data_IF_061052160790
#
_entry.id   IF_061052160790
#
_cell.length_a   1.000
_cell.length_b   1.000
_cell.length_c   1.000
_cell.angle_alpha   90.00
_cell.angle_beta   90.00
_cell.angle_gamma   90.00
#
_symmetry.space_group_name_H-M   'P 1'
#
loop_
_entity.id
_entity.type
_entity.pdbx_description
1 polymer ?
#
# COMPACT_ATOMS: atom_id res chain seq x y z
N UNK A 1 25.24 -5.07 35.10
CA UNK A 1 23.96 -5.61 34.64
C UNK A 1 23.46 -4.26 33.86
N UNK A 2 23.87 -2.93 33.63
CA UNK A 2 23.19 -2.26 32.60
C UNK A 2 23.50 -2.57 31.33
N UNK A 3 25.01 -3.19 30.44
CA UNK A 3 25.36 -3.14 29.58
C UNK A 3 25.18 -4.25 29.71
N UNK A 4 24.81 -5.63 29.88
CA UNK A 4 23.75 -7.08 29.76
C UNK A 4 22.62 -6.50 28.90
N UNK A 5 21.74 -5.69 29.58
CA UNK A 5 20.45 -5.26 29.25
C UNK A 5 20.79 -4.67 27.65
N UNK A 6 22.10 -3.96 27.77
CA UNK A 6 21.45 -3.26 25.92
C UNK A 6 22.20 -4.28 24.83
N UNK A 7 23.17 -5.24 25.31
CA UNK A 7 23.80 -5.90 24.76
C UNK A 7 22.18 -6.96 24.25
N UNK A 8 21.25 -7.59 25.36
CA UNK A 8 20.59 -8.53 25.17
C UNK A 8 19.13 -7.57 24.14
N UNK A 9 19.09 -6.27 23.87
CA UNK A 9 17.79 -5.07 23.75
C UNK A 9 18.58 -5.36 22.15
N UNK A 10 19.72 -5.06 21.50
CA UNK A 10 20.23 -4.98 20.52
C UNK A 10 19.96 -6.43 19.88
N UNK A 11 20.60 -7.60 20.29
CA UNK A 11 20.66 -9.03 19.80
C UNK A 11 19.21 -9.22 19.39
N UNK A 12 17.37 -8.51 20.21
CA UNK A 12 16.35 -8.51 20.22
C UNK A 12 16.05 -7.80 19.14
N UNK A 13 16.68 -6.63 18.85
CA UNK A 13 16.33 -5.90 17.72
C UNK A 13 16.40 -6.78 16.23
N UNK A 14 18.16 -7.12 16.32
CA UNK A 14 18.48 -7.70 15.64
C UNK A 14 17.95 -9.27 14.61
N UNK A 15 17.26 -9.82 15.73
CA UNK A 15 16.80 -11.19 15.30
C UNK A 15 15.29 -10.91 14.68
N UNK A 16 14.43 -9.25 14.80
CA UNK A 16 13.39 -8.98 14.60
C UNK A 16 13.84 -8.80 12.81
N UNK A 17 14.84 -7.86 12.99
CA UNK A 17 15.38 -7.45 11.52
C UNK A 17 15.59 -8.53 10.83
N UNK A 18 16.37 -9.65 11.10
CA UNK A 18 16.76 -10.94 10.18
C UNK A 18 15.62 -11.71 9.99
N UNK A 19 14.02 -11.71 10.47
CA UNK A 19 13.19 -12.02 10.76
C UNK A 19 12.41 -11.70 9.54
N UNK A 20 12.44 -9.92 9.49
CA UNK A 20 11.75 -9.23 8.55
C UNK A 20 11.88 -9.80 7.08
N UNK A 21 13.33 -9.50 7.53
CA UNK A 21 14.59 -9.49 6.20
C UNK A 21 14.01 -10.81 5.38
N UNK A 22 14.13 -12.04 6.28
CA UNK A 22 13.80 -13.62 5.43
C UNK A 22 12.72 -13.29 5.01
N UNK A 23 11.55 -12.98 5.40
CA UNK A 23 10.43 -12.88 5.21
C UNK A 23 10.17 -12.05 3.95
N UNK A 24 10.68 -11.01 4.00
CA UNK A 24 10.12 -10.22 2.77
C UNK A 24 10.88 -11.21 1.40
N UNK A 25 11.46 -12.18 1.33
CA UNK A 25 12.42 -12.72 0.95
C UNK A 25 11.11 -13.54 0.02
N UNK A 26 10.25 -14.09 0.74
CA UNK A 26 9.55 -14.71 0.26
C UNK A 26 7.95 -14.47 -0.19
N UNK A 27 7.79 -13.13 0.65
CA UNK A 27 6.34 -12.58 0.27
C UNK A 27 6.53 -11.20 -0.86
N UNK A 28 7.43 -10.79 -1.28
CA UNK A 28 7.82 -9.92 -1.98
C UNK A 28 7.11 -8.68 -2.02
N UNK A 29 7.35 -7.70 -1.19
CA UNK A 29 6.85 -6.29 -1.27
C UNK A 29 7.15 -5.55 -2.63
N UNK A 30 5.88 -5.17 -3.44
CA UNK A 30 6.15 -4.73 -4.90
C UNK A 30 6.54 -2.86 -4.57
N UNK A 31 6.11 -2.53 -3.77
CA UNK A 31 6.68 -1.18 -3.21
C UNK A 31 7.30 -0.95 -1.82
N UNK A 32 8.10 0.29 -1.48
CA UNK A 32 8.51 0.64 -0.28
C UNK A 32 7.82 0.64 0.89
N UNK A 33 8.26 0.26 2.48
CA UNK A 33 7.31 1.02 3.31
C UNK A 33 7.40 2.18 3.55
N UNK A 34 6.40 3.02 3.73
CA UNK A 34 7.23 4.26 4.14
C UNK A 34 6.24 4.76 5.59
N UNK A 35 6.86 5.01 6.13
CA UNK A 35 7.10 5.59 7.70
C UNK A 35 7.59 7.23 8.11
N UNK A 36 5.89 7.91 8.25
CA UNK A 36 5.86 9.20 8.67
C UNK A 36 6.38 9.45 10.04
N UNK A 37 7.20 10.12 10.40
CA UNK A 37 7.12 10.46 12.51
C UNK A 37 6.95 11.90 12.31
N UNK A 38 5.88 12.00 13.26
CA UNK A 38 5.53 13.41 13.45
C UNK A 38 5.19 14.00 15.45
N UNK A 39 5.05 14.95 15.58
CA UNK A 39 4.67 15.23 16.79
C UNK A 39 5.19 16.30 17.63
N UNK A 40 4.80 16.46 18.95
CA UNK A 40 5.70 17.46 19.36
C UNK A 40 6.66 18.11 19.25
N UNK A 41 7.47 19.31 18.90
CA UNK A 41 9.26 19.58 19.09
C UNK A 41 9.41 19.50 19.97
N UNK A 42 11.37 19.00 19.56
CA UNK A 42 12.01 18.47 20.88
C UNK A 42 10.97 17.04 21.46
N UNK A 43 10.33 16.32 20.89
CA UNK A 43 9.73 14.92 21.24
C UNK A 43 10.87 13.61 20.88
N UNK A 44 12.31 14.14 20.97
CA UNK A 44 13.54 13.32 19.93
C UNK A 44 12.86 12.45 18.57
N UNK A 45 12.28 13.03 17.79
CA UNK A 45 11.82 12.36 16.31
C UNK A 45 13.36 12.57 15.53
N UNK A 46 14.18 13.62 15.34
CA UNK A 46 15.34 13.25 14.19
C UNK A 46 16.30 12.42 15.26
N UNK A 47 16.19 12.45 16.08
CA UNK A 47 17.65 11.79 17.41
C UNK A 47 17.24 9.97 16.75
N UNK A 48 15.68 9.55 17.34
CA UNK A 48 15.24 8.49 16.63
C UNK A 48 15.67 8.16 15.55
N UNK A 49 15.63 8.79 14.30
CA UNK A 49 15.13 8.63 12.60
C UNK A 49 16.47 8.28 12.25
N UNK A 50 17.84 8.89 12.66
CA UNK A 50 18.73 9.00 12.86
C UNK A 50 19.42 7.57 12.92
N UNK A 51 18.93 7.08 14.12
CA UNK A 51 19.54 5.77 14.67
C UNK A 51 18.66 4.59 14.02
N UNK A 52 17.19 4.87 13.78
CA UNK A 52 16.53 4.09 13.35
C UNK A 52 17.26 3.44 11.79
N UNK A 53 17.47 4.44 11.59
CA UNK A 53 18.31 4.53 9.99
C UNK A 53 19.56 3.57 9.43
N UNK A 54 20.21 4.17 10.84
CA UNK A 54 21.26 3.60 10.77
C UNK A 54 21.63 2.42 11.15
N UNK A 55 20.79 2.16 12.28
CA UNK A 55 20.32 0.26 12.45
C UNK A 55 19.86 -0.43 11.23
N UNK A 56 18.81 0.23 10.65
CA UNK A 56 17.85 -0.72 9.66
C UNK A 56 19.51 -0.90 8.34
N UNK A 57 20.22 0.36 7.72
CA UNK A 57 21.01 -0.20 6.91
C UNK A 57 21.91 -1.20 7.48
N UNK A 58 22.53 -1.04 8.33
CA UNK A 58 23.61 -1.88 9.36
C UNK A 58 23.06 -3.47 9.04
N UNK A 59 21.61 -3.66 9.53
CA UNK A 59 21.40 -4.37 9.49
C UNK A 59 20.84 -4.91 7.59
N UNK A 60 20.83 -4.71 6.66
CA UNK A 60 21.09 -5.03 5.17
C UNK A 60 19.81 -4.80 4.81
N UNK A 61 18.60 -3.60 5.24
CA UNK A 61 17.42 -3.00 4.63
C UNK A 61 18.11 -1.57 3.65
N UNK A 62 17.67 -1.84 2.47
CA UNK A 62 17.83 -0.68 1.69
C UNK A 62 17.04 0.60 2.20
N UNK A 63 17.30 1.75 2.34
CA UNK A 63 16.78 2.68 3.12
C UNK A 63 16.83 4.26 2.95
N UNK A 64 15.96 5.21 2.63
CA UNK A 64 16.00 6.58 2.66
C UNK A 64 15.17 7.49 3.46
N UNK A 65 16.00 8.23 4.15
CA UNK A 65 15.43 9.10 5.09
C UNK A 65 15.04 10.35 4.30
N UNK A 66 13.79 11.06 4.18
CA UNK A 66 13.93 12.52 3.38
C UNK A 66 14.16 12.91 4.00
N UNK A 67 14.20 14.72 3.41
CA UNK A 67 14.61 15.86 3.98
C UNK A 67 13.63 16.71 4.93
N UNK A 68 14.25 17.16 5.84
CA UNK A 68 12.78 17.80 6.73
C UNK A 68 12.80 18.97 6.03
N UNK A 69 11.50 19.77 5.37
CA UNK A 69 11.00 20.38 4.70
C UNK A 69 11.13 21.95 5.58
N UNK A 70 10.81 21.55 6.52
CA UNK A 70 10.32 22.99 7.63
C UNK A 70 11.94 23.94 7.84
N UNK A 71 13.30 22.79 7.41
CA UNK A 71 14.32 24.05 7.95
C UNK A 71 14.70 24.63 6.31
N UNK A 72 14.04 24.22 4.94
CA UNK A 72 14.51 25.04 4.22
C UNK A 72 13.18 25.88 3.57
N UNK A 73 11.88 25.84 4.70
CA UNK A 73 11.12 26.53 3.75
C UNK A 73 11.43 28.14 3.78
N UNK A 74 10.73 28.72 2.57
CA UNK A 74 10.93 30.32 2.52
C UNK A 74 10.34 30.76 3.37
N UNK A 75 9.34 30.55 3.76
CA UNK A 75 8.29 31.41 4.45
C UNK A 75 8.51 31.65 5.29
N UNK A 76 9.21 32.52 6.65
CA UNK A 76 9.88 32.65 8.00
C UNK A 76 8.93 32.81 8.93
N UNK A 77 7.69 32.80 8.93
CA UNK A 77 6.49 33.08 9.60
C UNK A 77 5.73 31.53 9.80
N UNK A 78 6.18 31.24 10.75
CA UNK A 78 5.68 29.50 10.99
C UNK A 78 4.02 29.32 11.66
N UNK A 79 3.67 30.75 11.99
CA UNK A 79 2.13 30.83 12.16
C UNK A 79 1.44 31.21 10.82
N UNK A 80 2.06 31.51 9.78
CA UNK A 80 1.42 31.65 8.82
C UNK A 80 0.90 30.54 8.00
N UNK A 81 -0.28 30.45 7.53
CA UNK A 81 -0.98 28.66 6.88
C UNK A 81 -0.03 28.24 5.70
N UNK A 82 0.76 29.46 4.91
CA UNK A 82 1.73 29.04 3.42
C UNK A 82 2.70 28.16 4.14
N UNK A 83 3.06 27.98 5.29
CA UNK A 83 4.36 27.61 5.70
C UNK A 83 4.24 25.90 5.88
N UNK A 84 2.88 25.47 6.66
CA UNK A 84 2.36 24.19 6.06
C UNK A 84 2.04 24.31 5.02
N UNK A 85 1.54 25.11 4.03
CA UNK A 85 0.93 24.38 2.66
C UNK A 85 2.20 23.72 2.15
N UNK A 86 3.60 24.69 2.10
CA UNK A 86 4.59 24.56 1.34
C UNK A 86 5.34 23.31 2.28
N UNK A 87 5.43 23.01 3.11
CA UNK A 87 5.79 22.18 3.82
C UNK A 87 5.77 20.89 3.66
N UNK A 88 3.91 20.52 3.37
CA UNK A 88 3.38 19.04 3.51
C UNK A 88 3.60 18.85 1.61
N UNK A 89 3.35 20.19 1.33
CA UNK A 89 3.38 19.92 -0.50
C UNK A 89 5.04 19.38 -0.92
N UNK A 90 5.21 20.20 -0.36
CA UNK A 90 7.42 19.86 -0.85
C UNK A 90 7.78 18.32 -0.23
N UNK A 91 7.01 18.12 0.93
CA UNK A 91 7.67 16.55 1.31
C UNK A 91 6.38 15.20 0.56
N UNK A 92 5.28 15.61 0.25
CA UNK A 92 4.33 14.92 -0.82
C UNK A 92 5.57 14.75 -2.06
N UNK A 93 5.92 16.13 -2.51
CA UNK A 93 7.03 16.14 -3.89
C UNK A 93 7.90 15.31 -4.03
N UNK A 94 8.79 15.18 -2.29
CA UNK A 94 10.11 14.41 -2.80
C UNK A 94 9.56 12.94 -2.67
N UNK A 95 8.63 12.50 -1.78
CA UNK A 95 7.63 11.01 -1.53
C UNK A 95 7.72 10.64 -2.78
N UNK A 96 6.84 11.52 -3.64
CA UNK A 96 6.36 11.22 -5.31
C UNK A 96 7.82 10.69 -5.96
N UNK A 97 8.63 11.52 -5.78
CA UNK A 97 10.17 11.64 -6.64
C UNK A 97 10.78 10.44 -6.56
N UNK A 98 10.39 9.96 -5.13
CA UNK A 98 11.11 8.60 -4.39
C UNK A 98 10.75 7.79 -4.86
N UNK A 99 9.38 7.12 -5.05
CA UNK A 99 8.87 6.58 -5.39
C UNK A 99 8.71 6.01 -6.98
N UNK A 100 9.15 7.42 -7.50
CA UNK A 100 9.09 7.15 -9.47
C UNK A 100 10.91 6.85 -9.56
N UNK A 101 12.07 7.32 -8.76
CA UNK A 101 13.32 7.04 -9.38
C UNK A 101 13.56 5.80 -8.28
N UNK A 102 13.26 5.29 -7.45
CA UNK A 102 14.36 4.43 -6.42
C UNK A 102 13.16 3.24 -5.89
N UNK A 103 11.62 3.32 -5.71
CA UNK A 103 10.54 2.74 -5.44
C UNK A 103 10.95 1.12 -5.06
N UNK A 104 11.39 0.68 -6.27
CA UNK A 104 11.59 -0.86 -6.53
C UNK A 104 12.59 -1.51 -5.72
N UNK A 105 13.66 -0.41 -5.71
CA UNK A 105 15.12 -1.04 -4.97
C UNK A 105 14.91 -0.02 -3.39
N UNK A 106 14.55 -0.25 -2.60
CA UNK A 106 13.66 0.37 -1.53
C UNK A 106 13.12 -0.59 -0.37
N UNK A 107 13.46 -0.95 1.13
CA UNK A 107 12.72 -1.23 1.87
C UNK A 107 11.77 -0.56 2.25
N UNK A 108 12.45 0.50 2.91
CA UNK A 108 11.87 1.66 4.11
C UNK A 108 12.04 2.89 3.47
N UNK A 109 10.65 3.74 3.23
CA UNK A 109 11.50 5.29 3.12
C UNK A 109 10.92 5.91 4.48
N UNK A 110 11.50 6.82 5.07
CA UNK A 110 11.19 7.43 6.33
C UNK A 110 10.96 8.58 6.25
N UNK A 111 10.40 9.52 6.86
CA UNK A 111 9.82 10.77 6.76
C UNK A 111 9.67 11.37 7.95
N UNK A 112 10.99 12.29 8.26
CA UNK A 112 10.95 13.67 9.18
C UNK A 112 9.28 14.77 8.85
N UNK A 113 8.60 14.43 9.34
CA UNK A 113 7.17 14.95 9.20
C UNK A 113 6.75 14.72 7.85
N UNK A 114 5.35 15.33 7.45
CA UNK A 114 4.66 14.88 6.15
C UNK A 114 2.71 15.10 6.54
N UNK A 115 2.28 14.46 5.81
CA UNK A 115 0.85 14.23 5.31
C UNK A 115 0.20 14.74 7.15
N UNK A 116 1.29 13.81 7.77
CA UNK A 116 0.14 13.63 9.44
C UNK A 116 0.66 14.84 10.21
N UNK A 117 1.42 15.16 10.23
CA UNK A 117 2.41 16.54 10.60
C UNK A 117 1.49 17.79 10.44
N UNK A 118 1.17 17.80 9.24
CA UNK A 118 0.50 18.69 8.50
C UNK A 118 -0.75 19.11 8.81
N UNK A 119 -1.91 17.69 9.03
CA UNK A 119 -3.04 17.79 9.62
C UNK A 119 -3.01 18.30 11.22
N UNK A 120 -2.10 18.07 11.90
CA UNK A 120 -1.79 18.30 13.04
C UNK A 120 -1.74 19.65 13.39
N UNK A 121 -1.26 20.60 12.59
CA UNK A 121 -0.60 21.58 12.36
C UNK A 121 -1.87 22.62 11.84
N UNK A 122 -2.74 21.67 10.69
CA UNK A 122 -3.44 22.62 10.17
C UNK A 122 -4.99 22.47 10.92
N UNK A 123 -5.25 21.58 12.29
CA UNK A 123 -6.15 21.89 13.22
C UNK A 123 -5.73 22.87 14.04
N UNK A 124 -4.40 23.16 14.05
CA UNK A 124 -3.59 24.13 15.21
C UNK A 124 -3.93 25.52 14.76
N UNK A 125 -3.99 26.06 13.41
CA UNK A 125 -4.14 26.64 12.80
C UNK A 125 -5.32 27.25 12.86
N UNK A 126 -6.72 26.55 12.65
CA UNK A 126 -7.97 26.59 12.27
C UNK A 126 -8.49 27.43 13.68
N UNK A 127 -8.05 26.53 14.86
CA UNK A 127 -8.55 26.52 16.70
C UNK A 127 -7.78 27.66 17.01
N UNK A 128 -6.82 28.14 15.96
CA UNK A 128 -6.16 29.70 16.67
C UNK A 128 -6.37 31.15 15.66
N UNK A 129 -7.75 31.05 14.67
CA UNK A 129 -7.78 32.43 13.67
C UNK A 129 -6.89 32.26 12.96
N UNK A 130 -5.77 31.56 12.24
CA UNK A 130 -5.03 31.78 11.72
C UNK A 130 -5.13 31.10 10.32
N UNK A 131 -6.30 30.35 10.06
CA UNK A 131 -6.93 29.77 8.64
C UNK A 131 -8.57 29.61 8.83
N UNK A 132 -8.76 29.96 7.53
CA UNK A 132 -10.19 29.73 7.60
C UNK A 132 -11.14 28.40 7.45
N UNK A 133 -12.14 27.81 7.87
CA UNK A 133 -12.67 27.04 7.63
C UNK A 133 -12.48 26.19 6.39
N UNK A 134 -13.21 26.89 5.49
CA UNK A 134 -12.95 26.74 4.15
C UNK A 134 -11.86 26.20 3.43
N UNK A 135 -10.57 26.48 3.47
CA UNK A 135 -9.27 26.66 3.15
C UNK A 135 -8.48 25.20 4.49
N UNK A 136 -8.91 25.05 5.22
CA UNK A 136 -9.40 24.18 6.16
C UNK A 136 -9.52 22.60 5.56
N UNK A 137 -10.76 22.79 5.30
CA UNK A 137 -12.02 21.82 4.26
C UNK A 137 -11.08 21.01 3.15
N UNK A 138 -10.76 22.09 2.43
CA UNK A 138 -10.21 22.09 1.12
C UNK A 138 -8.65 21.19 1.30
N UNK A 139 -7.71 22.02 2.44
CA UNK A 139 -6.30 21.12 2.17
C UNK A 139 -6.81 19.75 3.25
N UNK A 140 -7.38 19.46 3.79
CA UNK A 140 -7.78 18.19 4.66
C UNK A 140 -8.16 17.25 3.67
N UNK A 141 -9.13 17.90 3.16
CA UNK A 141 -10.20 16.92 1.60
C UNK A 141 -8.54 16.42 0.21
N UNK A 142 -7.44 17.39 0.63
CA UNK A 142 -6.42 17.21 -0.38
C UNK A 142 -5.83 15.90 -0.17
N UNK A 143 -5.18 16.39 1.44
CA UNK A 143 -4.26 15.04 2.14
C UNK A 143 -4.73 14.19 2.75
N UNK A 144 -5.84 14.31 3.02
CA UNK A 144 -6.47 12.71 2.95
C UNK A 144 -7.23 12.33 1.37
N UNK A 145 -6.64 12.50 0.40
CA UNK A 145 -6.93 11.60 -0.65
C UNK A 145 -6.45 9.82 -0.28
N UNK A 146 -7.28 9.09 -0.81
CA UNK A 146 -7.09 7.78 -0.84
C UNK A 146 -5.74 7.76 -1.70
N UNK A 147 -5.01 8.34 -2.54
CA UNK A 147 -4.07 8.61 -2.92
C UNK A 147 -2.76 8.62 -2.70
N UNK A 148 -2.74 9.65 -1.59
CA UNK A 148 -2.31 10.68 -0.79
C UNK A 148 -1.81 9.70 0.27
N UNK A 149 -2.97 8.93 0.97
CA UNK A 149 -3.22 8.16 1.95
C UNK A 149 -2.45 6.75 1.83
N UNK A 150 -2.74 6.14 0.99
CA UNK A 150 -1.65 5.17 0.41
C UNK A 150 -0.58 4.81 0.27
N UNK A 151 0.20 6.02 0.14
CA UNK A 151 1.87 5.79 0.52
C UNK A 151 2.30 6.18 1.57
N UNK A 152 1.42 6.48 2.47
CA UNK A 152 2.21 6.34 3.68
C UNK A 152 1.41 4.73 4.57
N UNK A 153 2.68 3.92 4.62
CA UNK A 153 2.17 2.74 5.53
C UNK A 153 2.14 2.62 7.15
N UNK A 154 2.80 3.76 7.45
CA UNK A 154 3.15 4.11 9.27
C UNK A 154 3.16 5.49 9.43
N UNK A 155 2.65 6.17 10.97
CA UNK A 155 2.68 7.04 11.54
C UNK A 155 3.27 6.89 13.12
N UNK A 156 4.56 7.67 13.15
CA UNK A 156 4.52 7.98 14.58
C UNK A 156 4.39 8.93 15.12
N UNK A 157 3.61 9.43 16.20
CA UNK A 157 3.06 10.52 16.82
C UNK A 157 4.32 10.38 18.17
N UNK A 158 5.27 11.07 18.09
CA UNK A 158 6.16 11.26 19.49
C UNK A 158 5.79 12.43 20.04
N UNK A 159 5.17 12.21 21.00
CA UNK A 159 4.10 13.29 22.05
C UNK A 159 5.80 13.51 23.02
N UNK A 160 5.83 15.00 23.26
CA UNK A 160 6.31 15.43 24.88
C UNK A 160 5.44 16.15 25.62
N UNK A 161 5.69 16.46 26.88
CA UNK A 161 5.42 17.46 27.72
C UNK A 161 5.99 18.46 27.48
N UNK A 162 4.95 20.03 27.22
CA UNK A 162 5.86 21.33 27.11
C UNK A 162 7.23 21.29 27.88
N UNK A 163 6.56 21.31 28.45
CA UNK A 163 8.12 21.92 30.29
C UNK A 163 9.09 20.69 29.74
N UNK A 164 9.10 19.17 29.03
CA UNK A 164 10.21 18.60 28.72
C UNK A 164 10.77 18.94 27.80
N UNK A 165 9.69 19.12 26.67
CA UNK A 165 10.11 19.84 25.58
C UNK A 165 11.31 20.92 25.45
N UNK A 166 10.82 21.95 26.57
CA UNK A 166 11.85 22.91 26.46
C UNK A 166 12.80 22.98 27.39
N UNK A 167 12.77 22.29 27.92
CA UNK A 167 13.90 21.12 28.82
C UNK A 167 15.10 21.15 27.61
N UNK A 168 14.71 20.06 27.28
CA UNK A 168 15.60 19.40 25.96
C UNK A 168 15.65 20.54 24.80
N UNK A 169 15.27 21.76 24.64
CA UNK A 169 15.42 22.71 23.72
C UNK A 169 17.08 23.81 24.22
N UNK A 170 16.60 23.92 25.55
CA UNK A 170 17.37 24.76 26.59
C UNK A 170 18.95 24.14 27.11
N UNK A 171 19.02 22.46 27.04
CA UNK A 171 20.14 21.73 26.66
C UNK A 171 20.97 22.09 25.66
N UNK A 172 20.68 21.93 24.45
CA UNK A 172 21.45 22.39 23.31
C UNK A 172 21.33 24.20 22.57
N UNK A 173 20.88 24.69 23.44
CA UNK A 173 21.34 26.18 22.92
C UNK A 173 22.05 27.23 23.82
N UNK A 174 22.75 27.96 23.53
CA UNK A 174 23.46 28.76 24.49
C UNK A 174 23.01 29.98 24.49
N UNK A 175 21.47 29.85 24.67
CA UNK A 175 20.57 31.27 25.03
C UNK A 175 19.53 30.22 25.34
N UNK A 176 18.65 31.42 26.27
CA UNK A 176 17.44 31.06 26.50
C UNK A 176 16.27 31.61 25.94
N UNK A 177 16.71 32.68 25.05
CA UNK A 177 15.63 32.84 24.15
C UNK A 177 14.90 32.26 23.56
N UNK A 178 13.08 32.65 23.06
CA UNK A 178 12.38 31.50 22.72
C UNK A 178 11.84 31.48 21.73
N UNK A 179 11.51 30.73 20.98
CA UNK A 179 11.34 30.64 19.20
C UNK A 179 9.94 30.66 19.23
N UNK A 180 9.00 31.24 17.99
CA UNK A 180 7.98 31.57 17.84
C UNK A 180 7.36 30.29 18.22
N UNK A 181 7.49 28.68 17.80
CA UNK A 181 7.36 27.90 18.27
C UNK A 181 7.45 27.04 19.87
N UNK A 182 8.81 27.25 20.11
CA UNK A 182 9.40 26.57 20.99
C UNK A 182 8.92 27.44 22.39
N UNK A 183 7.80 27.95 22.84
CA UNK A 183 7.47 28.03 24.04
C UNK A 183 6.31 26.81 24.64
N UNK A 184 6.13 27.17 26.19
CA UNK A 184 5.66 26.33 26.64
C UNK A 184 3.89 26.50 26.46
N UNK A 185 3.38 27.68 26.03
CA UNK A 185 1.96 27.48 25.51
C UNK A 185 1.67 27.53 24.20
N UNK A 186 1.97 27.68 23.03
CA UNK A 186 2.16 27.07 21.46
C UNK A 186 2.52 25.30 21.78
N UNK A 187 3.46 25.07 22.59
CA UNK A 187 3.65 23.42 23.00
C UNK A 187 2.41 22.85 23.36
N UNK A 188 2.13 23.29 24.30
CA UNK A 188 0.50 23.06 24.78
C UNK A 188 -1.10 22.68 24.01
N UNK A 189 -0.77 23.77 22.96
CA UNK A 189 -1.93 24.02 21.93
C UNK A 189 -1.82 23.06 20.82
N UNK A 190 -0.54 22.94 20.57
CA UNK A 190 0.18 21.82 19.61
C UNK A 190 -0.61 20.46 19.82
N UNK A 191 -0.23 20.50 21.05
CA UNK A 191 -0.36 18.54 21.60
C UNK A 191 -1.68 18.33 21.86
N UNK A 192 -2.97 19.46 22.08
CA UNK A 192 -3.99 19.16 21.75
C UNK A 192 -4.34 19.20 20.18
N UNK A 193 -4.31 19.89 19.32
CA UNK A 193 -3.87 20.03 17.82
C UNK A 193 -3.92 18.27 17.15
N UNK A 194 -2.62 17.59 17.88
CA UNK A 194 -1.81 16.58 17.84
C UNK A 194 -3.39 15.28 17.96
N UNK A 195 -4.23 15.82 19.36
CA UNK A 195 -5.13 14.43 19.95
C UNK A 195 -6.25 14.82 19.08
N UNK A 196 -6.67 16.15 18.70
CA UNK A 196 -7.60 15.94 17.70
C UNK A 196 -7.62 15.41 16.46
N UNK A 197 -6.49 15.88 15.63
CA UNK A 197 -5.69 15.30 14.36
C UNK A 197 -6.25 13.57 14.26
N UNK A 198 -5.35 13.34 15.87
CA UNK A 198 -5.41 11.96 15.35
C UNK A 198 -6.86 10.72 16.06
N UNK A 199 -7.61 12.35 16.74
CA UNK A 199 -9.30 11.98 16.51
C UNK A 199 -9.99 11.43 15.18
N UNK A 200 -9.87 12.45 14.42
CA UNK A 200 -10.29 12.41 13.42
C UNK A 200 -9.66 11.98 12.52
N UNK A 201 -8.65 11.65 12.51
CA UNK A 201 -7.60 11.27 11.01
C UNK A 201 -7.18 9.60 11.09
N UNK A 202 -6.66 9.38 12.42
CA UNK A 202 -6.27 8.35 12.80
C UNK A 202 -6.77 6.86 11.89
N UNK A 203 -7.87 6.83 11.41
CA UNK A 203 -8.92 5.84 11.41
C UNK A 203 -8.83 5.80 9.63
N UNK A 204 -8.42 6.82 8.74
CA UNK A 204 -7.75 7.25 8.04
C UNK A 204 -6.36 6.87 7.23
N UNK A 205 -5.96 6.17 7.65
CA UNK A 205 -4.57 5.68 7.36
C UNK A 205 -4.09 4.25 8.10
N UNK A 206 -3.28 3.45 7.56
CA UNK A 206 -2.99 1.65 7.93
C UNK A 206 -2.49 1.95 9.28
N UNK A 207 -1.77 2.77 9.51
CA UNK A 207 -1.39 2.45 10.90
C UNK A 207 -1.02 3.43 11.42
N UNK A 208 -1.23 4.35 12.89
CA UNK A 208 -1.02 5.54 13.47
C UNK A 208 -0.85 4.73 15.04
N UNK A 209 0.44 5.05 15.38
CA UNK A 209 0.61 4.89 16.96
C UNK A 209 1.33 5.77 17.71
N UNK A 210 1.09 6.41 18.72
CA UNK A 210 1.90 7.59 19.78
C UNK A 210 2.24 7.00 20.40
N UNK A 211 3.26 7.55 20.84
CA UNK A 211 4.38 7.67 21.83
C UNK A 211 4.72 8.88 22.93
N UNK A 212 4.17 8.76 23.84
CA UNK A 212 4.79 9.53 25.01
C UNK A 212 6.51 8.97 25.44
N UNK A 213 6.92 10.48 25.39
CA UNK A 213 8.44 10.29 25.55
C UNK A 213 9.11 10.89 26.78
N UNK A 214 7.70 11.49 26.98
CA UNK A 214 8.43 12.59 28.08
C UNK A 214 9.07 11.61 29.21
N UNK A 215 8.81 10.66 29.58
CA UNK A 215 9.79 10.15 30.46
C UNK A 215 10.50 8.63 30.62
N UNK A 216 10.80 8.84 28.85
CA UNK A 216 11.97 8.09 28.37
C UNK A 216 13.42 8.52 28.16
N UNK A 217 14.39 8.03 28.48
CA UNK A 217 15.74 8.55 27.92
C UNK A 217 15.48 8.59 26.21
N UNK A 218 16.70 9.18 25.75
CA UNK A 218 17.03 9.54 24.05
C UNK A 218 16.94 7.51 24.12
N UNK A 219 17.72 6.74 24.89
CA UNK A 219 17.92 5.25 24.15
C UNK A 219 17.26 4.76 24.22
N UNK A 220 16.16 4.52 25.46
CA UNK A 220 14.49 4.45 25.10
C UNK A 220 13.86 4.60 24.42
N UNK A 221 13.46 5.46 23.86
CA UNK A 221 13.30 6.15 22.99
C UNK A 221 14.04 5.51 21.83
N UNK A 222 14.42 5.61 21.51
CA UNK A 222 15.05 5.38 20.20
C UNK A 222 14.98 3.24 20.39
N UNK A 223 15.27 2.39 20.92
CA UNK A 223 14.77 1.12 21.36
C UNK A 223 13.77 1.11 21.12
N UNK A 224 12.59 1.52 21.81
CA UNK A 224 11.07 1.00 22.12
C UNK A 224 10.35 1.75 20.15
N UNK A 225 10.98 2.53 19.99
CA UNK A 225 10.60 2.46 18.52
C UNK A 225 11.09 2.02 17.49
N UNK A 226 12.07 1.32 17.29
CA UNK A 226 13.30 0.74 16.46
C UNK A 226 12.61 -0.57 16.62
N UNK A 227 12.51 -0.76 17.89
CA UNK A 227 11.16 -2.27 18.20
C UNK A 227 10.01 -2.33 17.47
N UNK A 228 8.98 -1.06 17.84
CA UNK A 228 7.66 -1.00 17.41
C UNK A 228 7.96 -0.83 16.05
N UNK A 229 8.42 -0.45 15.14
CA UNK A 229 8.70 -0.22 13.83
C UNK A 229 9.23 -1.50 13.18
N UNK A 230 10.27 -2.75 13.85
CA UNK A 230 10.23 -3.84 12.93
C UNK A 230 9.20 -4.59 13.33
N UNK A 231 8.59 -4.66 14.24
CA UNK A 231 7.26 -5.58 14.58
C UNK A 231 6.09 -5.20 13.94
N UNK A 232 6.08 -4.12 13.29
CA UNK A 232 4.56 -3.29 12.64
C UNK A 232 5.38 -3.71 10.89
N UNK A 233 6.42 -3.87 10.64
CA UNK A 233 7.21 -4.00 9.70
C UNK A 233 6.90 -5.76 8.82
N UNK A 234 7.26 -6.52 10.41
CA UNK A 234 7.12 -7.76 10.17
C UNK A 234 5.36 -7.96 9.79
N UNK A 235 4.49 -7.44 10.72
CA UNK A 235 3.01 -7.70 10.71
C UNK A 235 2.38 -7.77 8.94
N UNK A 236 3.22 -5.94 8.53
CA UNK A 236 3.28 -5.64 7.26
C UNK A 236 3.78 -6.57 5.72
N UNK A 237 4.54 -6.96 6.42
CA UNK A 237 5.30 -8.22 5.35
C UNK A 237 4.57 -9.31 5.16
N UNK A 238 3.76 -9.86 6.51
CA UNK A 238 3.36 -11.19 6.76
C UNK A 238 1.60 -10.58 5.48
N UNK A 239 1.55 -11.18 4.63
CA UNK A 239 0.25 -10.74 3.97
C UNK A 239 -0.80 -11.51 4.08
N UNK A 240 -1.68 -10.66 4.26
CA UNK A 240 -3.58 -11.13 4.99
C UNK A 240 -3.80 -10.64 3.93
N UNK A 241 -4.62 -11.94 3.21
CA UNK A 241 -5.36 -12.36 1.76
C UNK A 241 -6.60 -12.70 2.40
N UNK A 242 -7.91 -12.11 1.66
CA UNK A 242 -9.22 -12.21 2.10
C UNK A 242 -9.69 -13.86 1.18
N UNK A 243 -10.52 -14.12 1.93
CA UNK A 243 -11.27 -15.42 1.46
C UNK A 243 -12.55 -15.46 2.02
N UNK A 244 -13.53 -15.96 1.56
CA UNK A 244 -14.54 -16.80 1.74
C UNK A 244 -14.79 -18.07 2.31
N UNK A 245 -15.57 -18.44 2.84
CA UNK A 245 -15.84 -20.02 3.13
C UNK A 245 -16.48 -20.51 2.01
N UNK A 246 -15.90 -21.86 1.85
CA UNK A 246 -16.36 -22.59 0.38
C UNK A 246 -17.67 -22.73 1.09
N UNK A 247 -18.51 -23.07 1.79
CA UNK A 247 -19.61 -23.49 2.38
C UNK A 247 -20.44 -21.90 1.83
N UNK A 248 -20.51 -21.04 2.20
CA UNK A 248 -20.98 -19.98 1.70
C UNK A 248 -21.22 -20.09 0.41
N UNK A 249 -20.49 -20.26 -0.88
CA UNK A 249 -20.41 -20.72 -1.80
C UNK A 249 -21.10 -22.01 -2.96
N UNK A 250 -21.76 -22.49 -1.79
CA UNK A 250 -22.12 -23.58 -2.23
C UNK A 250 -23.01 -23.67 -3.50
N UNK A 251 -23.94 -22.71 -3.66
CA UNK A 251 -24.97 -22.32 -4.47
C UNK A 251 -24.22 -22.17 -6.24
N UNK A 252 -23.08 -22.40 -5.80
CA UNK A 252 -22.27 -21.72 -7.17
C UNK A 252 -21.33 -22.53 -7.70
N UNK A 253 -21.39 -23.88 -6.76
CA UNK A 253 -20.36 -25.04 -7.07
C UNK A 253 -20.35 -25.82 -8.11
N UNK A 254 -21.60 -25.60 -8.54
CA UNK A 254 -22.05 -26.67 -10.11
C UNK A 254 -21.49 -25.43 -11.07
N UNK A 255 -21.36 -24.47 -11.07
CA UNK A 255 -20.97 -23.54 -12.15
C UNK A 255 -19.22 -23.68 -12.39
N UNK A 256 -19.55 -23.14 -13.68
CA UNK A 256 -17.89 -22.63 -13.57
C UNK A 256 -17.41 -21.45 -14.36
N UNK A 257 -18.46 -20.75 -14.32
CA UNK A 257 -19.14 -19.08 -14.44
C UNK A 257 -19.61 -18.61 -14.26
N UNK A 258 -20.21 -17.35 -14.01
CA UNK A 258 -21.35 -16.75 -13.64
C UNK A 258 -21.41 -15.32 -13.31
N UNK A 259 -21.85 -14.30 -13.56
CA UNK A 259 -21.92 -12.78 -13.60
C UNK A 259 -22.19 -12.78 -11.89
N UNK A 260 -21.41 -11.70 -11.62
CA UNK A 260 -21.63 -10.82 -10.07
C UNK A 260 -23.01 -10.48 -9.54
N UNK A 261 -23.62 -9.70 -10.46
CA UNK A 261 -24.61 -9.90 -10.13
C UNK A 261 -25.81 -10.87 -10.25
N UNK A 262 -25.72 -12.29 -10.64
CA UNK A 262 -26.60 -13.03 -10.41
C UNK A 262 -26.42 -13.40 -8.97
N UNK A 263 -25.08 -13.54 -8.17
CA UNK A 263 -25.35 -13.77 -6.63
C UNK A 263 -26.35 -13.12 -5.90
N UNK A 264 -26.85 -13.66 -5.28
CA UNK A 264 -27.91 -13.35 -4.46
C UNK A 264 -27.42 -12.91 -2.99
N UNK A 265 -26.77 -11.70 -2.73
CA UNK A 265 -25.47 -11.25 -1.83
C UNK A 265 -24.23 -12.01 -1.89
N UNK A 266 -23.14 -11.42 -1.54
CA UNK A 266 -21.94 -11.66 -1.51
C UNK A 266 -21.57 -12.00 0.17
N UNK A 267 -21.17 -13.39 -0.38
CA UNK A 267 -20.49 -13.76 1.25
C UNK A 267 -19.46 -12.83 1.95
N UNK A 268 -19.84 -12.76 3.14
CA UNK A 268 -18.77 -12.49 4.70
C UNK A 268 -17.26 -12.62 4.06
N UNK A 269 -16.43 -11.52 3.72
CA UNK A 269 -15.01 -11.90 3.49
C UNK A 269 -14.29 -11.23 4.46
N UNK A 270 -13.55 -12.77 4.66
CA UNK A 270 -12.07 -13.27 6.04
C UNK A 270 -10.96 -12.57 5.96
N UNK A 271 -9.76 -12.91 6.43
CA UNK A 271 -8.54 -12.19 6.13
C UNK A 271 -7.94 -13.10 7.05
N UNK A 272 -7.10 -13.86 6.39
CA UNK A 272 -6.10 -14.73 7.04
C UNK A 272 -4.27 -14.82 6.22
N UNK A 273 -3.20 -15.07 7.19
CA UNK A 273 -2.09 -15.42 6.62
C UNK A 273 -2.21 -15.91 5.25
N UNK A 274 -1.95 -15.39 4.09
CA UNK A 274 -1.36 -15.88 3.07
C UNK A 274 -1.23 -17.42 2.58
N UNK A 275 0.39 -17.59 3.89
CA UNK A 275 0.53 -18.95 3.53
C UNK A 275 -0.23 -20.13 4.53
N UNK A 276 -1.37 -19.88 4.96
CA UNK A 276 -2.08 -20.29 5.64
C UNK A 276 -3.59 -20.71 5.02
N UNK A 277 -3.98 -19.29 4.12
CA UNK A 277 -5.25 -19.27 3.72
C UNK A 277 -4.95 -19.82 1.91
N UNK A 278 -3.78 -20.06 1.57
CA UNK A 278 -3.43 -21.14 0.15
C UNK A 278 -3.39 -22.47 0.12
N UNK A 279 -3.11 -22.83 2.30
CA UNK A 279 -3.34 -24.10 2.39
C UNK A 279 -5.05 -24.78 2.22
N UNK A 280 -5.66 -24.02 2.95
CA UNK A 280 -6.85 -23.91 4.00
C UNK A 280 -8.22 -24.67 2.33
N UNK A 281 -8.40 -26.10 2.51
CA UNK A 281 -8.95 -26.22 1.38
C UNK A 281 -10.36 -26.31 1.87
N UNK A 282 -10.70 -25.47 2.62
CA UNK A 282 -12.42 -24.85 3.54
C UNK A 282 -12.19 -23.23 2.64
N UNK A 283 -11.31 -22.65 2.22
CA UNK A 283 -11.13 -20.91 1.95
C UNK A 283 -11.16 -21.41 0.36
N UNK A 284 -12.16 -20.14 0.06
CA UNK A 284 -11.83 -19.54 -1.41
C UNK A 284 -11.41 -18.08 -2.04
N UNK A 285 -10.33 -18.03 -2.07
CA UNK A 285 -9.61 -16.62 -2.44
C UNK A 285 -10.34 -16.22 -3.29
N UNK A 286 -11.07 -14.73 -3.19
CA UNK A 286 -11.40 -13.85 -4.37
C UNK A 286 -10.08 -12.86 -5.01
N UNK A 287 -10.09 -13.34 -6.28
CA UNK A 287 -9.08 -12.90 -7.13
C UNK A 287 -9.36 -11.81 -8.14
N UNK A 288 -9.57 -10.69 -8.13
CA UNK A 288 -10.00 -9.59 -9.23
C UNK A 288 -8.94 -9.52 -9.73
N UNK A 289 -9.20 -9.59 -10.80
CA UNK A 289 -8.66 -9.21 -12.12
C UNK A 289 -8.98 -8.04 -13.50
N UNK A 290 -8.80 -7.45 -13.76
CA UNK A 290 -8.50 -6.32 -15.09
C UNK A 290 -7.97 -6.65 -16.02
N UNK A 291 -9.02 -6.91 -17.58
CA UNK A 291 -8.65 -7.23 -18.93
C UNK A 291 -8.77 -5.68 -19.47
N UNK A 292 -7.62 -5.36 -20.10
CA UNK A 292 -7.36 -4.10 -20.63
C UNK A 292 -7.87 -4.90 -22.23
N UNK A 293 -8.72 -3.91 -22.86
CA UNK A 293 -9.05 -4.06 -24.32
C UNK A 293 -9.75 -2.78 -24.94
N UNK A 294 -9.01 -2.59 -26.23
CA UNK A 294 -9.98 -1.16 -26.85
C UNK A 294 -11.14 -1.44 -27.03
N UNK A 295 -11.89 0.34 -27.23
CA UNK A 295 -12.87 0.61 -27.08
C UNK A 295 -14.28 -0.73 -27.82
N UNK A 296 -13.61 -1.15 -29.30
CA UNK A 296 -14.05 -1.66 -30.18
C UNK A 296 -14.02 -3.81 -29.69
N UNK A 297 -12.94 -3.85 -28.65
CA UNK A 297 -12.74 -5.03 -28.48
C UNK A 297 -12.15 -5.96 -28.95
N UNK A 298 -11.27 -5.41 -29.76
CA UNK A 298 -10.82 -6.34 -31.32
C UNK A 298 -9.14 -6.87 -30.72
N UNK A 299 -8.48 -5.88 -29.61
CA UNK A 299 -7.50 -5.58 -29.26
C UNK A 299 -7.42 -5.61 -27.73
N UNK A 300 -6.46 -6.81 -27.18
CA UNK A 300 -6.13 -7.04 -25.51
C UNK A 300 -4.92 -7.26 -25.55
N UNK A 301 -4.82 -5.87 -24.24
CA UNK A 301 -3.00 -6.36 -23.39
C UNK A 301 -2.47 -7.74 -23.39
N UNK A 302 -1.48 -8.15 -23.70
CA UNK A 302 -1.41 -9.95 -23.35
C UNK A 302 0.00 -9.66 -22.10
N UNK A 303 0.36 -10.75 -21.33
CA UNK A 303 1.59 -10.93 -20.64
C UNK A 303 1.93 -12.26 -20.58
N UNK A 304 2.81 -12.47 -20.17
CA UNK A 304 3.34 -14.03 -19.51
C UNK A 304 4.15 -13.53 -18.29
N UNK A 305 4.00 -14.38 -17.41
CA UNK A 305 4.42 -14.54 -16.10
C UNK A 305 5.79 -14.78 -16.60
N UNK A 306 7.14 -14.55 -15.70
CA UNK A 306 8.39 -15.08 -15.84
C UNK A 306 8.44 -16.79 -14.61
N UNK A 307 9.07 -17.54 -15.47
CA UNK A 307 8.90 -19.01 -14.57
C UNK A 307 9.50 -18.97 -12.93
N UNK A 308 10.25 -17.47 -12.90
CA UNK A 308 10.75 -17.03 -11.59
C UNK A 308 9.25 -16.21 -10.71
N UNK A 309 8.51 -15.87 -10.96
CA UNK A 309 7.15 -15.25 -10.63
C UNK A 309 6.36 -16.90 -10.47
N UNK A 310 6.44 -17.57 -10.89
CA UNK A 310 5.22 -19.07 -10.98
C UNK A 310 5.86 -19.95 -10.51
N UNK A 311 5.31 -20.58 -9.46
CA UNK A 311 5.29 -21.85 -9.18
C UNK A 311 5.42 -23.33 -9.79
N UNK A 312 6.03 -24.34 -9.47
CA UNK A 312 5.81 -25.34 -10.50
C UNK A 312 4.71 -25.66 -10.90
N UNK A 313 3.85 -25.54 -10.65
CA UNK A 313 2.42 -26.07 -10.26
C UNK A 313 1.55 -25.10 -10.86
N UNK A 314 1.81 -23.44 -11.34
CA UNK A 314 1.00 -22.72 -11.42
C UNK A 314 0.46 -23.24 -13.13
N UNK A 315 -0.92 -22.96 -12.92
CA UNK A 315 -1.75 -23.13 -14.09
C UNK A 315 -1.06 -21.72 -15.24
N UNK A 316 -0.82 -20.73 -14.43
CA UNK A 316 0.00 -19.33 -15.70
C UNK A 316 1.35 -19.71 -16.27
N UNK A 317 2.01 -20.85 -15.55
CA UNK A 317 3.32 -20.88 -15.94
C UNK A 317 3.59 -20.70 -17.39
N UNK A 318 4.21 -20.34 -17.99
CA UNK A 318 5.18 -20.32 -19.26
C UNK A 318 3.44 -20.01 -20.50
N UNK A 319 2.35 -19.79 -19.83
CA UNK A 319 1.26 -19.40 -20.74
C UNK A 319 1.16 -18.01 -20.96
N UNK A 320 0.13 -17.80 -21.99
CA UNK A 320 -0.28 -16.25 -22.78
C UNK A 320 -1.75 -16.07 -21.37
N UNK A 321 -1.50 -14.56 -20.86
CA UNK A 321 -2.66 -14.12 -19.72
C UNK A 321 -2.94 -13.24 -20.64
N UNK A 322 -4.58 -12.93 -20.44
CA UNK A 322 -5.30 -11.63 -20.70
C UNK A 322 -5.32 -10.46 -19.66
N UNK A 323 -5.41 -11.15 -18.21
CA UNK A 323 -5.75 -10.40 -17.61
C UNK A 323 -4.02 -9.91 -16.14
N UNK A 324 -4.78 -8.73 -15.77
CA UNK A 324 -4.06 -8.67 -14.36
C UNK A 324 -4.29 -8.05 -13.30
N UNK A 325 -3.59 -8.77 -12.08
CA UNK A 325 -4.62 -8.42 -10.76
C UNK A 325 -4.01 -9.68 -9.56
N UNK A 326 -4.68 -9.91 -8.68
CA UNK A 326 -4.31 -10.38 -7.61
C UNK A 326 -4.75 -10.45 -6.62
N UNK A 327 -4.74 -11.19 -5.32
CA UNK A 327 -5.54 -11.19 -4.37
C UNK A 327 -6.01 -10.04 -3.50
N UNK A 328 -7.04 -9.88 -3.13
CA UNK A 328 -7.33 -8.97 -1.92
C UNK A 328 -6.73 -8.92 -0.63
N UNK A 329 -6.17 -7.92 -0.44
CA UNK A 329 -5.24 -7.70 0.72
C UNK A 329 -6.06 -7.11 1.80
N UNK A 330 -6.16 -7.33 3.28
CA UNK A 330 -6.57 -6.41 3.83
C UNK A 330 -6.43 -5.41 4.05
N UNK A 331 -5.55 -4.87 3.62
CA UNK A 331 -5.35 -3.22 3.56
C UNK A 331 -6.15 -2.62 2.42
N UNK A 332 -6.62 -3.39 1.50
CA UNK A 332 -7.68 -2.90 0.27
C UNK A 332 -8.66 -2.93 0.89
N UNK A 333 -9.04 -2.92 1.98
CA UNK A 333 -11.09 -2.54 2.78
C UNK A 333 -10.58 -1.24 3.06
N UNK A 334 -9.62 -0.64 2.70
CA UNK A 334 -9.54 0.92 3.37
C UNK A 334 -9.63 1.29 4.24
N UNK A 335 -8.97 0.53 5.47
CA UNK A 335 -8.90 0.79 6.80
C UNK A 335 -10.32 0.59 7.45
N UNK A 336 -11.36 -0.20 6.82
CA UNK A 336 -12.35 -1.11 7.18
C UNK A 336 -13.34 0.56 6.69
N UNK A 337 -13.22 1.27 5.71
CA UNK A 337 -14.42 2.25 5.65
C UNK A 337 -14.88 1.92 4.44
N UNK A 338 -14.89 0.78 3.32
CA UNK A 338 -15.34 -0.08 2.42
C UNK A 338 -16.36 -1.18 3.04
N UNK A 339 -17.83 -0.83 3.26
CA UNK A 339 -18.30 -2.00 3.48
C UNK A 339 -18.82 -2.50 2.19
N UNK A 340 -18.45 -2.31 1.13
CA UNK A 340 -19.00 -3.37 -0.36
C UNK A 340 -17.70 -4.25 -0.67
N UNK A 341 -18.59 -5.01 -1.38
CA UNK A 341 -17.14 -5.96 -1.99
C UNK A 341 -16.32 -5.23 -2.94
N UNK A 342 -17.38 -4.65 -3.84
CA UNK A 342 -17.29 -3.92 -5.38
C UNK A 342 -16.39 -2.99 -4.91
N UNK A 343 -16.06 -2.22 -3.80
CA UNK A 343 -15.13 -0.98 -3.63
C UNK A 343 -13.85 -1.98 -2.92
N UNK A 344 -13.89 -2.71 -1.96
CA UNK A 344 -12.68 -3.38 -1.85
C UNK A 344 -11.96 -4.10 -3.31
N UNK A 345 -12.88 -4.96 -3.98
CA UNK A 345 -12.04 -5.51 -5.36
C UNK A 345 -11.81 -3.80 -6.46
N UNK A 346 -12.88 -3.10 -6.01
CA UNK A 346 -11.81 -1.77 -6.96
C UNK A 346 -10.93 -1.19 -6.51
N UNK A 347 -10.20 -1.08 -4.95
CA UNK A 347 -9.26 -0.81 -4.59
C UNK A 347 -7.98 -1.88 -4.58
N UNK A 348 -8.44 -2.94 -4.54
CA UNK A 348 -7.72 -4.22 -4.90
C UNK A 348 -6.97 -3.88 -6.75
N UNK A 349 -7.55 -3.73 -7.36
CA UNK A 349 -7.53 -3.56 -8.77
C UNK A 349 -6.33 -2.26 -8.56
N UNK A 350 -6.77 -0.84 -8.51
CA UNK A 350 -6.33 -0.20 -8.68
C UNK A 350 -4.33 -0.01 -8.09
N UNK A 351 -4.53 -0.85 -6.67
CA UNK A 351 -3.38 -1.62 -6.31
C UNK A 351 -2.55 -2.09 -7.58
N UNK A 352 -2.95 -3.51 -7.72
CA UNK A 352 -2.68 -4.35 -8.58
C UNK A 352 -1.93 -3.68 -9.83
N UNK A 353 -2.97 -2.91 -10.80
CA UNK A 353 -2.41 -2.28 -11.49
C UNK A 353 -1.43 -1.21 -11.78
N UNK A 354 -1.29 -0.68 -10.37
CA UNK A 354 -0.11 0.72 -10.16
C UNK A 354 0.72 0.00 -10.20
N UNK A 355 1.45 -1.70 -9.08
CA UNK A 355 2.01 -2.39 -9.36
C UNK A 355 2.67 -2.88 -10.19
N UNK A 356 1.87 -3.59 -11.20
CA UNK A 356 2.08 -4.20 -12.37
C UNK A 356 2.09 -4.00 -13.90
N UNK A 357 1.45 -2.60 -13.95
CA UNK A 357 1.30 -1.52 -15.01
C UNK A 357 2.35 -0.48 -15.39
N UNK A 358 2.10 0.26 -13.89
CA UNK A 358 2.52 1.56 -13.54
C UNK A 358 1.39 2.70 -13.88
N UNK A 359 0.08 2.19 -13.79
CA UNK A 359 -0.62 3.23 -14.32
C UNK A 359 -2.10 3.52 -13.46
N UNK A 360 -2.81 4.35 -13.69
CA UNK A 360 -3.92 4.01 -12.27
C UNK A 360 -5.38 4.44 -13.28
N UNK A 361 -6.25 3.17 -13.32
CA UNK A 361 -7.17 3.12 -14.36
C UNK A 361 -8.67 3.44 -13.18
N UNK A 362 -9.58 3.68 -13.86
CA UNK A 362 -10.62 3.88 -13.36
C UNK A 362 -11.68 2.40 -14.02
N UNK A 363 -12.00 1.85 -13.10
CA UNK A 363 -12.71 0.18 -13.77
C UNK A 363 -14.20 0.56 -13.50
N UNK A 364 -15.11 0.84 -14.56
CA UNK A 364 -16.39 1.30 -14.96
C UNK A 364 -17.30 0.30 -15.04
N UNK A 365 -16.71 -1.34 -15.13
CA UNK A 365 -17.36 -2.32 -15.55
C UNK A 365 -18.48 -2.63 -13.87
N UNK A 366 -19.69 -2.58 -13.94
CA UNK A 366 -20.47 -2.81 -12.95
C UNK A 366 -21.17 -4.21 -12.95
N UNK A 367 -20.58 -5.35 -13.55
CA UNK A 367 -20.93 -6.69 -13.71
C UNK A 367 -19.68 -7.40 -14.02
N UNK A 368 -18.84 -7.77 -13.33
CA UNK A 368 -17.80 -8.59 -13.71
C UNK A 368 -18.40 -10.15 -13.75
N UNK A 369 -17.43 -10.84 -15.02
CA UNK A 369 -18.00 -12.09 -14.57
C UNK A 369 -16.83 -13.12 -13.63
N UNK A 370 -17.50 -13.81 -12.58
CA UNK A 370 -17.13 -14.74 -12.12
C UNK A 370 -16.76 -15.92 -12.79
N UNK A 371 -15.14 -16.15 -11.99
CA UNK A 371 -14.97 -17.82 -13.03
C UNK A 371 -14.37 -18.12 -11.65
N UNK A 372 -14.57 -20.02 -11.57
CA UNK A 372 -14.43 -20.82 -10.44
C UNK A 372 -14.31 -22.25 -10.98
N UNK A 373 -12.98 -22.20 -11.31
CA UNK A 373 -12.26 -24.01 -12.12
C UNK A 373 -12.27 -24.68 -10.81
N UNK A 374 -12.83 -25.69 -11.36
CA UNK A 374 -12.31 -27.03 -10.12
C UNK A 374 -11.48 -28.40 -10.84
N UNK A 375 -10.98 -27.96 -11.40
CA UNK A 375 -9.59 -28.94 -12.44
C UNK A 375 -8.81 -29.27 -11.48
N UNK A 376 -8.30 -28.54 -10.65
CA UNK A 376 -6.96 -28.51 -9.96
C UNK A 376 -7.60 -27.91 -8.44
N UNK A 377 -6.36 -28.48 -7.55
CA UNK A 377 -6.35 -27.99 -5.89
C UNK A 377 -6.26 -26.50 -6.19
N UNK A 378 -5.41 -25.98 -6.73
CA UNK A 378 -5.11 -24.35 -6.92
C UNK A 378 -6.30 -23.45 -7.94
N UNK A 379 -7.17 -23.75 -8.92
CA UNK A 379 -8.21 -23.43 -9.12
C UNK A 379 -9.59 -23.81 -8.23
N UNK A 380 -9.08 -24.68 -7.75
CA UNK A 380 -10.26 -25.01 -6.57
C UNK A 380 -10.83 -23.85 -5.38
N UNK A 381 -9.28 -23.28 -5.12
CA UNK A 381 -8.76 -22.44 -4.37
C UNK A 381 -9.37 -21.21 -4.71
N UNK A 382 -9.41 -20.44 -5.73
CA UNK A 382 -9.48 -19.34 -6.12
C UNK A 382 -10.85 -19.03 -7.07
N UNK A 383 -11.27 -18.11 -7.23
CA UNK A 383 -12.25 -17.48 -7.91
C UNK A 383 -11.93 -16.26 -8.42
N UNK A 384 -11.49 -15.90 -9.46
CA UNK A 384 -11.67 -14.85 -9.94
C UNK A 384 -12.69 -13.87 -10.38
N UNK A 385 -12.44 -12.84 -10.64
CA UNK A 385 -13.28 -11.43 -10.31
C UNK A 385 -12.84 -10.89 -11.22
N UNK A 386 -13.50 -10.80 -12.85
CA UNK A 386 -13.22 -10.31 -14.19
C UNK A 386 -13.72 -9.21 -14.33
N UNK A 387 -13.03 -7.69 -14.42
CA UNK A 387 -13.36 -6.52 -14.84
C UNK A 387 -13.14 -6.20 -16.02
N UNK A 388 -14.11 -5.95 -16.90
CA UNK A 388 -13.30 -5.17 -18.07
C UNK A 388 -12.81 -3.66 -18.20
N UNK A 389 -11.91 -3.30 -18.66
CA UNK A 389 -11.66 -2.04 -18.99
C UNK A 389 -11.43 -1.49 -20.37
N UNK A 390 -12.33 -0.74 -20.84
CA UNK A 390 -11.84 -0.33 -22.43
C UNK A 390 -10.62 0.67 -22.11
N UNK A 391 -9.87 0.42 -22.49
CA UNK A 391 -8.29 1.21 -23.04
C UNK A 391 -8.80 2.06 -24.25
N UNK A 392 -7.58 3.22 -24.19
CA UNK A 392 -7.59 4.23 -25.07
C UNK A 392 -5.90 3.44 -25.73
N UNK A 393 -5.62 2.90 -26.63
CA UNK A 393 -4.34 2.26 -25.96
C UNK A 393 -2.97 3.34 -26.83
N UNK A 394 -3.46 4.38 -27.77
CA UNK A 394 -2.92 5.44 -28.27
C UNK A 394 -2.50 6.30 -26.66
N UNK A 395 -2.99 6.11 -26.01
CA UNK A 395 -3.08 7.56 -24.97
C UNK A 395 -3.05 6.70 -23.34
N UNK A 396 -2.74 5.02 -23.76
CA UNK A 396 -2.41 4.80 -22.61
C UNK A 396 -0.82 4.08 -22.71
N UNK A 397 0.48 4.93 -21.61
CA UNK A 397 1.27 4.64 -21.58
C UNK A 397 1.66 3.44 -20.27
N UNK A 398 1.80 2.65 -20.26
CA UNK A 398 2.15 1.07 -19.25
C UNK A 398 3.77 1.17 -19.55
N UNK A 399 3.80 0.29 -18.02
CA UNK A 399 5.62 0.03 -17.44
C UNK A 399 5.15 -1.39 -17.05
N UNK A 400 5.45 -2.61 -17.76
CA UNK A 400 5.27 -3.65 -17.41
C UNK A 400 6.24 -4.04 -16.04
N UNK A 401 6.15 -4.43 -14.49
CA UNK A 401 6.74 -5.29 -13.67
C UNK A 401 7.76 -6.10 -14.04
N UNK A 402 9.59 -5.74 -14.35
CA UNK A 402 10.26 -6.33 -14.64
C UNK A 402 10.20 -7.57 -14.06
N UNK A 403 9.92 -8.04 -12.90
CA UNK A 403 10.11 -9.25 -12.21
C UNK A 403 8.78 -9.74 -12.29
N UNK A 404 7.69 -9.57 -12.19
CA UNK A 404 6.52 -10.57 -12.48
C UNK A 404 6.68 -11.31 -14.11
N UNK A 405 6.55 -10.17 -14.85
CA UNK A 405 5.61 -10.02 -16.56
C UNK A 405 7.67 -10.14 -16.95
N UNK A 406 7.42 -11.03 -18.11
CA UNK A 406 8.27 -11.29 -19.12
C UNK A 406 8.10 -9.96 -19.78
N UNK A 407 9.58 -9.00 -20.14
CA UNK A 407 9.43 -7.75 -21.01
C UNK A 407 9.36 -7.71 -22.14
N UNK A 408 8.75 -6.50 -23.11
CA UNK A 408 8.46 -6.85 -24.65
C UNK A 408 9.72 -6.77 -25.21
N UNK A 409 10.86 -7.91 -25.67
CA UNK A 409 12.09 -7.73 -25.31
C UNK A 409 12.17 -9.27 -26.87
N UNK A 410 12.57 -8.94 -27.77
CA UNK A 410 12.26 -9.99 -29.04
C UNK A 410 11.66 -10.53 -29.22
N UNK A 411 11.30 -12.11 -29.73
CA UNK A 411 10.44 -12.32 -30.28
C UNK A 411 8.96 -12.66 -29.02
N UNK A 412 8.89 -12.15 -27.73
CA UNK A 412 8.15 -12.48 -26.67
C UNK A 412 7.06 -11.93 -27.27
N UNK A 413 6.07 -12.42 -26.91
CA UNK A 413 4.14 -11.40 -27.07
C UNK A 413 3.94 -10.93 -25.86
N UNK A 414 4.92 -10.99 -24.82
CA UNK A 414 4.59 -10.65 -23.51
C UNK A 414 4.64 -8.86 -22.91
N UNK A 415 3.52 -8.32 -22.76
CA UNK A 415 3.29 -7.10 -22.80
C UNK A 415 3.34 -5.99 -24.71
N UNK A 416 2.38 -6.91 -25.23
CA UNK A 416 1.81 -6.14 -26.65
C UNK A 416 0.74 -6.36 -26.14
N UNK A 417 -0.07 -5.53 -27.53
CA UNK A 417 -1.28 -5.09 -27.66
C UNK A 417 -1.78 -6.08 -28.66
N UNK A 418 -2.57 -7.23 -28.56
CA UNK A 418 -2.55 -8.02 -30.00
C UNK A 418 -4.10 -8.12 -30.23
N UNK A 419 -4.31 -8.41 -31.72
CA UNK A 419 -5.78 -9.15 -32.10
C UNK A 419 -5.99 -10.14 -31.46
N UNK A 420 -7.58 -10.06 -31.01
CA UNK A 420 -8.46 -11.09 -30.17
C UNK A 420 -7.92 -12.10 -30.95
N UNK A 421 -8.13 -11.74 -32.83
CA UNK A 421 -8.68 -12.55 -33.18
C UNK A 421 -7.26 -13.63 -33.80
N UNK A 422 -5.98 -13.59 -33.46
CA UNK A 422 -4.69 -14.36 -33.42
C UNK A 422 -4.30 -14.87 -32.34
N UNK A 423 -5.18 -14.84 -31.05
CA UNK A 423 -5.30 -15.06 -29.57
C UNK A 423 -5.73 -16.69 -29.64
N UNK A 424 -6.27 -17.24 -30.52
CA UNK A 424 -6.47 -18.71 -31.16
C UNK A 424 -5.56 -19.67 -31.20
N UNK A 425 -4.74 -19.03 -31.95
CA UNK A 425 -3.10 -19.51 -31.68
C UNK A 425 -2.26 -20.20 -30.60
N UNK A 426 -2.57 -19.54 -30.17
CA UNK A 426 -1.84 -19.59 -28.96
C UNK A 426 -1.94 -20.36 -27.65
N UNK A 427 -0.68 -20.88 -26.78
CA UNK A 427 -0.85 -21.29 -25.60
C UNK A 427 -1.63 -20.77 -24.12
N UNK A 428 -2.78 -20.24 -23.90
CA UNK A 428 -3.26 -19.52 -23.19
C UNK A 428 -4.18 -20.57 -21.83
N UNK A 429 -3.78 -19.69 -20.73
CA UNK A 429 -4.24 -20.18 -19.68
C UNK A 429 -5.88 -20.54 -19.69
N UNK A 430 -6.37 -21.11 -19.05
CA UNK A 430 -8.16 -21.55 -18.78
C UNK A 430 -8.97 -20.29 -18.32
N UNK A 431 -8.54 -19.28 -17.36
CA UNK A 431 -9.42 -18.39 -17.27
C UNK A 431 -9.49 -17.42 -18.15
N UNK A 432 -7.97 -17.05 -19.08
CA UNK A 432 -7.91 -16.07 -20.29
C UNK A 432 -8.51 -16.41 -21.50
N UNK A 433 -8.72 -18.02 -21.82
CA UNK A 433 -9.87 -18.10 -22.70
C UNK A 433 -11.50 -17.94 -22.41
N UNK A 434 -11.84 -18.38 -21.11
CA UNK A 434 -13.37 -18.02 -20.60
C UNK A 434 -13.30 -16.65 -20.95
N UNK A 435 -12.74 -15.50 -20.33
CA UNK A 435 -12.62 -14.21 -20.28
C UNK A 435 -12.83 -13.91 -22.12
N UNK A 436 -12.20 -14.09 -22.91
CA UNK A 436 -12.14 -13.63 -24.37
C UNK A 436 -13.60 -14.05 -24.64
N UNK A 437 -14.28 -15.16 -24.40
CA UNK A 437 -15.52 -15.97 -24.87
C UNK A 437 -16.52 -15.23 -24.01
N UNK A 438 -16.72 -15.12 -22.71
CA UNK A 438 -17.61 -15.03 -22.35
C UNK A 438 -18.00 -13.60 -21.71
N UNK A 439 -16.52 -12.86 -21.49
CA UNK A 439 -16.34 -11.77 -20.98
C UNK A 439 -16.36 -10.38 -22.16
N UNK A 440 -15.14 -10.57 -23.19
CA UNK A 440 -14.45 -9.90 -23.97
C UNK A 440 -15.96 -9.86 -25.40
N UNK A 441 -16.77 -10.80 -25.58
CA UNK A 441 -17.52 -11.49 -26.77
C UNK A 441 -16.68 -11.99 -27.97
N UNK A 442 -15.53 -12.32 -28.01
CA UNK A 442 -14.90 -12.52 -29.15
C UNK A 442 -15.56 -13.52 -30.47
N UNK A 443 -15.71 -12.96 -31.82
CA UNK A 443 -16.47 -13.51 -32.27
C UNK A 443 -14.90 -14.74 -33.17
N UNK A 444 -15.47 -16.06 -32.98
CA UNK A 444 -14.41 -17.32 -33.22
C UNK A 444 -13.90 -18.38 -32.02
N UNK A 445 -14.96 -17.45 -30.87
CA UNK A 445 -14.48 -18.50 -29.50
C UNK A 445 -14.96 -19.79 -29.33
N UNK A 446 -15.71 -20.28 -30.33
CA UNK A 446 -16.49 -21.47 -30.17
C UNK A 446 -15.18 -22.45 -30.61
N UNK A 447 -14.40 -22.41 -30.60
CA UNK A 447 -12.71 -23.86 -31.06
C UNK A 447 -12.32 -23.67 -29.18
N UNK A 448 -12.50 -22.76 -28.29
CA UNK A 448 -11.64 -22.29 -27.12
C UNK A 448 -11.99 -23.29 -25.93
N UNK A 449 -13.15 -24.29 -25.66
CA UNK A 449 -13.60 -24.37 -24.87
C UNK A 449 -13.66 -25.88 -24.61
N UNK A 450 -13.38 -26.80 -25.92
CA UNK A 450 -13.33 -27.86 -25.83
C UNK A 450 -12.78 -29.04 -24.95
N UNK A 451 -11.48 -28.65 -24.43
CA UNK A 451 -10.98 -29.38 -23.13
C UNK A 451 -11.27 -28.27 -21.78
N UNK A 452 -12.59 -28.12 -21.16
CA UNK A 452 -12.83 -27.62 -20.19
C UNK A 452 -14.25 -28.13 -19.28
N UNK A 453 -14.79 -28.34 -20.24
CA UNK A 453 -16.10 -28.94 -19.72
C UNK A 453 -16.14 -30.40 -19.16
N UNK A 454 -14.86 -31.12 -19.39
CA UNK A 454 -14.46 -32.45 -18.63
C UNK A 454 -13.66 -31.84 -17.91
#
# INVERSE_FOLDING_TARGET
MKDNSIINHIKQLERIAALVLATKKTTRLRRPIVIEFCGTPKSGKTSCLSSLNLFLKRNGFSTRLLTERASVCPIADKFNPLFNIWTSIAAIAELVATFADHGKNLDVIISDRGIFDALCWFEWLLEHDHMKQSDYDALIGYLTTDKLRSMIDLVYVLKAKPRIAMEREYAHLLTRRHGSIMNTRVLKEYNEAIEIACQKHKDSFRCVKTIDTSDLSQNDVSYQVTKMVLQTLYELIVERIAYFKREDLRGWSNRSYWKLSEMRGIPEMHFGPRDTVERDTSAVQPVPVAVLVDSERKHVLVVKKRSQSTGSDSPEKGRLLVYFGGHIRKEDNLYGKAEAFESIASATLSREIQEELSVSLTIRDKDPLCIWLKQNERSKAHLAIVYLYEANFEHLSYRLDNTEFIQTAGKSMSGRILPIADLHKQEMEAWSRIILKHKVGASGAEGWLFDLDT
#
